data_IF_843818222918
#
_entry.id   IF_843818222918
#
_cell.length_a   1.000
_cell.length_b   1.000
_cell.length_c   1.000
_cell.angle_alpha   90.00
_cell.angle_beta   90.00
_cell.angle_gamma   90.00
#
_symmetry.space_group_name_H-M   'P 1'
#
loop_
_entity.id
_entity.type
_entity.pdbx_description
1 polymer ?
#
# COMPACT_ATOMS: atom_id res chain seq x y z
N UNK A 1 24.94 28.22 14.67
CA UNK A 1 24.89 27.13 15.60
C UNK A 1 24.00 25.71 14.49
N UNK A 2 24.74 24.80 14.59
CA UNK A 2 24.64 24.27 12.96
C UNK A 2 23.88 23.04 13.36
N UNK A 3 22.94 23.17 13.22
CA UNK A 3 21.64 21.45 13.63
C UNK A 3 21.34 21.26 12.37
N UNK A 4 22.30 21.11 11.02
CA UNK A 4 22.15 20.41 10.10
C UNK A 4 22.79 19.16 9.98
N UNK A 5 24.24 19.24 10.69
CA UNK A 5 25.19 17.71 10.61
C UNK A 5 24.27 16.76 11.05
N UNK A 6 23.98 17.26 12.14
CA UNK A 6 23.53 15.51 13.03
C UNK A 6 21.97 14.96 12.30
N UNK A 7 21.57 15.68 11.89
CA UNK A 7 20.03 15.09 11.64
C UNK A 7 20.64 14.29 10.14
N UNK A 8 21.67 14.93 9.21
CA UNK A 8 22.26 14.15 7.92
C UNK A 8 22.77 13.30 8.25
N UNK A 9 23.55 13.10 9.32
CA UNK A 9 24.32 11.93 9.64
C UNK A 9 23.65 10.81 10.42
N UNK A 10 21.97 10.91 10.91
CA UNK A 10 21.29 10.26 11.49
C UNK A 10 20.80 9.41 10.55
N UNK A 11 19.98 10.18 9.49
CA UNK A 11 19.38 9.75 7.98
C UNK A 11 19.94 8.41 7.45
N UNK A 12 22.12 9.12 7.41
CA UNK A 12 22.29 7.39 6.83
C UNK A 12 22.81 6.73 7.63
N UNK A 13 22.88 7.11 8.74
CA UNK A 13 23.30 5.60 9.74
C UNK A 13 21.95 4.66 10.31
N UNK A 14 20.72 5.28 10.07
CA UNK A 14 19.57 4.66 10.37
C UNK A 14 19.39 3.21 9.85
N UNK A 15 19.00 3.37 8.46
CA UNK A 15 19.02 2.14 7.44
C UNK A 15 20.02 1.34 7.91
N UNK A 16 21.35 1.23 8.15
CA UNK A 16 22.35 0.28 8.54
C UNK A 16 21.99 -0.25 9.56
N UNK A 17 21.64 -0.05 10.67
CA UNK A 17 21.14 -0.14 12.06
C UNK A 17 19.23 -1.10 11.74
N UNK A 18 18.46 -0.37 11.05
CA UNK A 18 17.12 -0.73 10.73
C UNK A 18 17.64 -2.14 10.21
N UNK A 19 18.06 -2.24 8.93
CA UNK A 19 17.97 -3.38 8.46
C UNK A 19 18.55 -5.00 9.21
N UNK A 20 19.05 -5.01 10.23
CA UNK A 20 19.72 -6.05 10.71
C UNK A 20 18.52 -6.31 11.76
N UNK A 21 17.59 -4.94 12.49
CA UNK A 21 16.62 -5.55 13.18
C UNK A 21 15.22 -5.70 12.54
N UNK A 22 15.02 -5.48 11.65
CA UNK A 22 14.08 -6.07 10.43
C UNK A 22 14.34 -7.18 10.31
N UNK A 23 15.73 -7.77 9.65
CA UNK A 23 16.04 -9.12 9.72
C UNK A 23 15.84 -9.76 10.76
N UNK A 24 16.03 -9.44 11.70
CA UNK A 24 16.24 -10.28 13.10
C UNK A 24 14.68 -10.31 13.64
N UNK A 25 13.77 -9.64 13.62
CA UNK A 25 12.55 -9.69 13.53
C UNK A 25 11.67 -9.96 13.11
N UNK A 26 11.92 -10.85 11.32
CA UNK A 26 11.08 -11.05 10.56
C UNK A 26 11.49 -12.30 10.97
N UNK A 27 12.85 -13.12 10.91
CA UNK A 27 13.47 -14.29 11.40
C UNK A 27 12.67 -15.19 12.68
N UNK A 28 12.86 -14.28 13.58
CA UNK A 28 11.68 -14.83 14.70
C UNK A 28 10.49 -15.03 15.23
N UNK A 29 9.93 -14.29 14.08
CA UNK A 29 8.41 -14.34 13.80
C UNK A 29 8.09 -15.30 13.28
N UNK A 30 8.92 -15.98 11.78
CA UNK A 30 8.76 -17.04 11.07
C UNK A 30 9.38 -18.34 11.87
N UNK A 31 10.45 -18.09 12.67
CA UNK A 31 10.40 -19.58 13.84
C UNK A 31 9.37 -19.65 14.43
N UNK A 32 8.60 -18.58 14.91
CA UNK A 32 7.64 -18.54 16.45
C UNK A 32 6.53 -19.28 15.58
N UNK A 33 6.36 -18.81 14.34
CA UNK A 33 5.55 -19.63 13.34
C UNK A 33 5.41 -20.95 13.17
N UNK A 34 6.92 -21.36 13.04
CA UNK A 34 7.67 -22.81 12.63
C UNK A 34 7.03 -23.64 13.90
N UNK A 35 7.16 -22.95 14.80
CA UNK A 35 7.12 -23.83 16.31
C UNK A 35 5.58 -23.62 16.54
N UNK A 36 4.75 -23.00 16.71
CA UNK A 36 3.54 -23.21 16.80
C UNK A 36 2.77 -24.16 15.76
N UNK A 37 3.45 -24.48 14.05
CA UNK A 37 2.84 -25.23 13.76
C UNK A 37 3.42 -27.03 14.15
N UNK A 38 4.16 -26.79 14.02
CA UNK A 38 4.83 -27.88 14.67
C UNK A 38 4.41 -28.56 16.38
N UNK A 39 3.96 -27.96 17.12
CA UNK A 39 2.89 -28.01 18.16
C UNK A 39 1.85 -27.94 18.18
N UNK A 40 1.21 -27.73 16.80
CA UNK A 40 -0.15 -27.96 15.99
C UNK A 40 0.16 -28.92 14.92
N UNK A 41 0.68 -30.00 14.70
CA UNK A 41 0.21 -31.10 14.24
C UNK A 41 -0.89 -31.67 14.38
N UNK A 42 -1.67 -31.30 15.17
CA UNK A 42 -3.18 -31.50 15.05
C UNK A 42 -3.56 -30.27 14.11
N UNK A 43 -3.31 -30.19 12.98
CA UNK A 43 -4.15 -29.51 12.46
C UNK A 43 -5.54 -29.91 12.39
N UNK A 44 -6.61 -29.35 13.60
CA UNK A 44 -8.07 -29.66 13.18
C UNK A 44 -8.55 -29.57 12.23
N UNK A 45 -9.34 -29.91 11.44
CA UNK A 45 -9.91 -29.81 10.13
C UNK A 45 -10.92 -28.31 10.36
N UNK A 46 -10.37 -27.88 8.98
CA UNK A 46 -10.75 -26.57 8.71
C UNK A 46 -11.94 -26.31 8.52
N UNK A 47 -12.90 -25.78 9.86
CA UNK A 47 -14.11 -25.89 10.00
C UNK A 47 -14.54 -24.48 9.95
N UNK A 48 -15.42 -24.24 9.08
CA UNK A 48 -16.14 -22.83 8.78
C UNK A 48 -16.48 -22.40 9.30
N UNK A 49 -16.77 -22.64 10.80
CA UNK A 49 -16.47 -21.88 12.29
C UNK A 49 -15.64 -21.47 12.81
N UNK A 50 -14.49 -22.16 12.74
CA UNK A 50 -13.19 -21.81 12.86
C UNK A 50 -13.07 -20.71 12.23
N UNK A 51 -12.91 -20.63 10.79
CA UNK A 51 -12.43 -19.51 10.11
C UNK A 51 -13.78 -18.44 10.05
N UNK A 52 -14.98 -18.83 10.74
CA UNK A 52 -15.68 -17.42 10.59
C UNK A 52 -15.36 -16.72 12.08
N UNK A 53 -14.80 -17.55 12.86
CA UNK A 53 -14.15 -16.64 14.46
C UNK A 53 -13.01 -16.26 14.37
N UNK A 54 -12.45 -16.75 13.26
CA UNK A 54 -10.98 -16.22 13.37
C UNK A 54 -11.28 -14.38 12.31
N UNK A 55 -11.83 -14.37 11.44
CA UNK A 55 -12.11 -13.74 10.38
C UNK A 55 -12.56 -12.53 11.32
N UNK A 56 -13.78 -12.94 11.95
CA UNK A 56 -14.68 -11.75 12.48
C UNK A 56 -14.14 -11.56 14.05
N UNK A 57 -13.69 -12.36 14.96
CA UNK A 57 -13.32 -11.61 16.18
C UNK A 57 -11.62 -11.69 16.54
N UNK A 58 -10.67 -12.22 16.00
CA UNK A 58 -9.21 -12.02 15.87
C UNK A 58 -8.61 -11.31 15.03
N UNK A 59 -9.24 -10.83 13.56
CA UNK A 59 -8.61 -10.13 13.18
C UNK A 59 -9.88 -9.10 12.60
N UNK A 60 -10.34 -8.78 13.62
CA UNK A 60 -11.27 -7.67 13.58
C UNK A 60 -10.76 -6.49 12.96
N UNK A 61 -9.75 -5.75 13.44
CA UNK A 61 -8.71 -4.80 12.85
C UNK A 61 -8.82 -4.39 11.64
N UNK A 62 -8.54 -5.62 10.73
CA UNK A 62 -8.51 -5.77 9.34
C UNK A 62 -9.65 -5.83 8.42
N UNK A 63 -10.93 -6.55 9.12
CA UNK A 63 -12.09 -6.58 8.47
C UNK A 63 -12.59 -4.92 8.30
N UNK A 64 -11.96 -3.85 9.41
CA UNK A 64 -12.11 -2.22 9.19
C UNK A 64 -10.97 -1.64 8.61
N UNK A 65 -10.16 -2.20 8.15
CA UNK A 65 -8.86 -1.54 7.45
C UNK A 65 -9.31 -1.65 6.09
N UNK A 66 -9.16 -2.67 5.76
CA UNK A 66 -10.04 -3.38 4.21
C UNK A 66 -10.77 -2.21 3.65
N UNK A 67 -12.28 -1.64 4.30
CA UNK A 67 -13.23 -0.73 3.68
C UNK A 67 -11.83 0.51 3.82
N UNK A 68 -11.48 1.02 4.87
CA UNK A 68 -10.38 2.69 5.25
C UNK A 68 -9.81 2.15 3.68
N UNK A 69 -8.98 1.19 3.37
CA UNK A 69 -7.64 1.33 2.13
C UNK A 69 -8.24 1.42 1.25
N UNK A 70 -9.67 0.59 0.84
CA UNK A 70 -10.35 0.93 -0.28
C UNK A 70 -10.92 2.24 -0.86
N UNK A 71 -11.45 2.88 0.37
CA UNK A 71 -12.14 4.23 0.21
C UNK A 71 -11.30 5.17 0.27
N UNK A 72 -9.62 5.23 0.71
CA UNK A 72 -8.74 6.36 0.31
C UNK A 72 -7.85 6.04 -0.72
N UNK A 73 -8.02 5.08 -1.36
CA UNK A 73 -7.39 4.32 -2.45
C UNK A 73 -8.12 5.06 -3.72
N UNK A 74 -9.50 4.70 -3.38
CA UNK A 74 -10.26 5.22 -4.43
C UNK A 74 -10.06 7.03 -4.50
N UNK A 75 -10.36 7.16 -3.36
CA UNK A 75 -10.56 8.61 -3.33
C UNK A 75 -8.99 9.33 -4.06
N UNK A 76 -7.85 8.92 -3.70
CA UNK A 76 -6.90 8.99 -3.99
C UNK A 76 -6.46 9.22 -5.68
N UNK A 77 -7.32 8.16 -6.27
CA UNK A 77 -7.31 7.80 -7.66
C UNK A 77 -8.12 8.87 -8.22
N UNK A 78 -9.48 9.05 -7.94
CA UNK A 78 -10.07 10.26 -8.08
C UNK A 78 -8.96 11.60 -8.51
N UNK A 79 -8.82 11.89 -7.54
CA UNK A 79 -7.95 13.30 -7.37
C UNK A 79 -6.74 13.68 -8.13
N UNK A 80 -5.93 12.12 -8.07
CA UNK A 80 -4.83 12.01 -9.49
C UNK A 80 -5.36 12.13 -10.58
N UNK A 81 -6.51 11.51 -11.04
CA UNK A 81 -7.38 11.63 -11.82
C UNK A 81 -8.17 13.33 -12.66
N UNK A 82 -8.26 13.73 -11.58
CA UNK A 82 -8.72 15.18 -11.60
C UNK A 82 -7.78 16.37 -12.09
N UNK A 83 -6.42 15.43 -11.40
CA UNK A 83 -5.54 16.38 -11.39
C UNK A 83 -4.90 16.52 -13.16
N UNK A 84 -4.93 15.22 -13.88
CA UNK A 84 -4.71 14.97 -15.11
C UNK A 84 -5.83 15.52 -15.97
N UNK A 85 -7.07 15.27 -15.72
CA UNK A 85 -8.18 15.80 -16.41
C UNK A 85 -7.79 17.36 -16.50
N UNK A 86 -6.97 18.38 -15.63
CA UNK A 86 -7.00 19.88 -15.58
C UNK A 86 -5.35 19.84 -16.69
N UNK A 87 -4.59 18.94 -17.42
CA UNK A 87 -3.75 18.82 -17.89
C UNK A 87 -4.14 18.48 -19.51
N UNK A 88 -5.82 18.59 -19.69
CA UNK A 88 -6.36 18.34 -21.31
C UNK A 88 -6.06 19.01 -21.89
N UNK A 89 -5.74 19.27 -23.18
CA UNK A 89 -5.33 19.35 -23.82
C UNK A 89 -4.38 20.90 -23.95
N UNK A 90 -3.69 20.96 -23.22
CA UNK A 90 -2.84 21.64 -22.72
C UNK A 90 -0.90 21.29 -23.31
N UNK A 91 -0.56 20.04 -23.74
CA UNK A 91 0.67 19.41 -24.05
C UNK A 91 0.86 19.80 -25.23
N UNK A 92 2.15 20.66 -25.59
CA UNK A 92 2.62 20.93 -26.76
C UNK A 92 2.67 19.55 -27.58
N UNK A 93 3.12 18.73 -27.12
CA UNK A 93 3.52 17.34 -27.77
C UNK A 93 2.52 17.16 -28.53
N UNK A 94 1.35 16.90 -28.25
CA UNK A 94 0.19 16.60 -29.16
C UNK A 94 -0.79 17.29 -29.41
N UNK A 95 -0.53 19.14 -29.69
CA UNK A 95 -1.88 20.15 -29.93
C UNK A 95 -1.78 19.80 -30.93
N UNK A 96 -1.24 19.20 -32.83
CA UNK A 96 -1.95 18.33 -33.77
C UNK A 96 -2.89 17.45 -33.59
N UNK A 97 -2.96 16.89 -32.57
CA UNK A 97 -3.90 15.52 -33.08
C UNK A 97 -4.71 16.55 -31.72
N UNK A 98 -4.97 17.45 -31.11
CA UNK A 98 -6.00 17.82 -30.35
C UNK A 98 -6.80 18.88 -31.21
N UNK A 99 -6.38 19.58 -32.28
CA UNK A 99 -7.01 19.80 -33.14
C UNK A 99 -7.81 18.86 -34.18
N UNK A 100 -7.74 18.03 -34.23
CA UNK A 100 -8.32 16.60 -35.25
C UNK A 100 -9.10 16.29 -34.63
N UNK A 101 -9.45 16.50 -32.98
CA UNK A 101 -10.54 16.02 -32.29
C UNK A 101 -12.11 17.10 -32.14
N UNK A 102 -13.02 16.78 -32.39
CA UNK A 102 -14.13 17.22 -32.37
C UNK A 102 -14.33 18.01 -31.32
N UNK A 103 -14.82 19.27 -31.39
CA UNK A 103 -14.92 19.92 -30.38
C UNK A 103 -15.33 19.74 -29.08
N UNK A 104 -16.25 19.03 -28.91
CA UNK A 104 -17.25 17.99 -27.93
C UNK A 104 -16.83 16.81 -27.22
N UNK A 105 -15.95 16.04 -27.67
CA UNK A 105 -15.13 14.66 -27.30
C UNK A 105 -14.02 14.81 -26.24
N UNK A 106 -14.25 14.29 -25.51
CA UNK A 106 -12.63 13.87 -24.85
C UNK A 106 -11.63 13.24 -25.43
N UNK A 107 -10.46 14.00 -24.97
CA UNK A 107 -9.14 13.46 -25.42
C UNK A 107 -8.67 12.23 -25.23
N UNK A 108 -9.11 11.65 -23.41
CA UNK A 108 -8.34 10.72 -23.46
C UNK A 108 -9.36 9.11 -23.63
N UNK A 109 -10.35 9.72 -24.43
CA UNK A 109 -11.49 8.43 -24.80
C UNK A 109 -10.90 7.38 -25.71
N UNK A 110 -9.56 7.84 -26.67
CA UNK A 110 -8.65 6.78 -26.98
C UNK A 110 -7.18 6.67 -26.81
#
# INVERSE_FOLDING_TARGET
MDGGSVLYHLKRRVPLYIWPVLAGSLIFIDWNHTRQWKLNEAMGTFTISYFAKKVFWEHKFLCLWVPAAYYFGTCWDRAGMHKASMMKGHSRMYADRIQAIPKNDDVWKY
#
